data_IF_194114107197
#
_entry.id   IF_194114107197
#
_cell.length_a   1.000
_cell.length_b   1.000
_cell.length_c   1.000
_cell.angle_alpha   90.00
_cell.angle_beta   90.00
_cell.angle_gamma   90.00
#
_symmetry.space_group_name_H-M   'P 1'
#
loop_
_entity.id
_entity.type
_entity.pdbx_description
1 polymer ?
#
# COMPACT_ATOMS: atom_id res chain seq x y z
N UNK A 1 -20.94 -9.47 -0.25
CA UNK A 1 -20.80 -10.00 -1.73
C UNK A 1 -19.57 -9.92 -2.52
N UNK A 2 -19.35 -11.33 -3.27
CA UNK A 2 -18.16 -11.26 -3.89
C UNK A 2 -17.54 -10.29 -4.74
N UNK A 3 -16.48 -9.79 -4.38
CA UNK A 3 -15.65 -8.69 -4.76
C UNK A 3 -15.40 -9.57 -6.75
N UNK A 4 -16.18 -8.91 -7.48
CA UNK A 4 -16.38 -9.04 -8.79
C UNK A 4 -14.29 -8.40 -9.64
N UNK A 5 -14.38 -9.54 -9.86
CA UNK A 5 -12.75 -9.61 -10.25
C UNK A 5 -12.54 -8.43 -11.54
N UNK A 6 -12.11 -7.39 -11.20
CA UNK A 6 -11.95 -6.46 -13.10
C UNK A 6 -11.52 -7.41 -14.59
N UNK A 7 -12.29 -7.31 -15.57
CA UNK A 7 -11.34 -7.95 -16.83
C UNK A 7 -11.03 -7.41 -16.96
N UNK A 8 -9.86 -7.31 -17.84
CA UNK A 8 -8.87 -6.87 -18.46
C UNK A 8 -8.59 -5.29 -19.06
N UNK A 9 -9.81 -5.61 -19.99
CA UNK A 9 -10.74 -4.19 -20.25
C UNK A 9 -10.86 -3.27 -19.60
N UNK A 10 -11.35 -3.67 -18.69
CA UNK A 10 -11.96 -2.79 -17.46
C UNK A 10 -10.46 -2.11 -16.63
N UNK A 11 -9.65 -3.20 -16.18
CA UNK A 11 -8.77 -2.75 -15.61
C UNK A 11 -7.89 -1.43 -16.48
N UNK A 12 -7.66 -2.10 -17.95
CA UNK A 12 -7.56 -0.98 -18.88
C UNK A 12 -7.67 0.12 -18.89
N UNK A 13 -8.96 0.44 -18.77
CA UNK A 13 -10.07 1.54 -18.37
C UNK A 13 -9.60 2.39 -17.32
N UNK A 14 -9.31 1.76 -15.94
CA UNK A 14 -9.06 2.35 -15.00
C UNK A 14 -7.73 2.42 -14.25
N UNK A 15 -6.87 1.54 -14.63
CA UNK A 15 -5.34 1.39 -14.13
C UNK A 15 -4.46 3.23 -14.47
N UNK A 16 -4.05 3.35 -13.55
CA UNK A 16 -3.33 5.27 -13.65
C UNK A 16 -1.82 4.99 -14.32
N UNK A 17 -0.91 5.79 -14.52
CA UNK A 17 0.21 5.73 -15.37
C UNK A 17 1.47 5.13 -14.68
N UNK A 18 0.98 5.54 -12.83
CA UNK A 18 1.95 5.43 -12.23
C UNK A 18 2.02 3.88 -11.82
N UNK A 19 0.57 3.32 -11.62
CA UNK A 19 0.66 2.13 -11.66
C UNK A 19 1.05 0.86 -12.62
N UNK A 20 0.67 1.48 -13.94
CA UNK A 20 0.68 0.44 -15.00
C UNK A 20 1.55 -0.43 -15.32
N UNK A 21 1.41 -1.86 -15.29
CA UNK A 21 2.67 -2.33 -15.85
C UNK A 21 1.85 -3.33 -16.93
N UNK A 22 2.74 -2.97 -17.92
CA UNK A 22 2.58 -4.27 -19.34
C UNK A 22 2.16 -5.92 -19.25
N UNK A 23 3.18 -5.94 -17.72
CA UNK A 23 3.62 -7.34 -17.60
C UNK A 23 2.22 -7.77 -16.65
N UNK A 24 1.59 -7.03 -16.39
CA UNK A 24 0.74 -7.31 -15.64
C UNK A 24 -1.04 -7.63 -16.46
N UNK A 25 -0.87 -7.10 -17.58
CA UNK A 25 -1.81 -7.60 -18.46
C UNK A 25 -2.31 -8.84 -18.81
N UNK A 26 -1.33 -9.96 -18.83
CA UNK A 26 -2.42 -11.35 -19.07
C UNK A 26 -2.49 -11.94 -17.71
N UNK A 27 -2.25 -11.20 -16.48
CA UNK A 27 -2.89 -11.72 -15.47
C UNK A 27 -3.99 -11.01 -15.09
N UNK A 28 -4.44 -9.94 -15.38
CA UNK A 28 -5.92 -9.55 -15.87
C UNK A 28 -6.82 -10.47 -16.54
N UNK A 29 -6.27 -10.60 -18.04
CA UNK A 29 -6.71 -11.32 -18.76
C UNK A 29 -6.99 -13.04 -18.06
N UNK A 30 -6.22 -13.50 -17.79
CA UNK A 30 -6.21 -14.61 -16.88
C UNK A 30 -7.05 -15.07 -15.65
N UNK A 31 -7.66 -13.70 -15.42
CA UNK A 31 -8.08 -13.84 -13.99
C UNK A 31 -9.08 -14.34 -13.36
N UNK A 32 -10.00 -15.15 -14.57
CA UNK A 32 -11.16 -16.14 -14.38
C UNK A 32 -10.17 -17.69 -14.27
N UNK A 33 -9.01 -17.69 -14.42
CA UNK A 33 -8.46 -19.30 -14.31
C UNK A 33 -7.55 -19.20 -13.19
N UNK A 34 -7.70 -19.33 -11.88
CA UNK A 34 -6.64 -19.50 -11.14
C UNK A 34 -5.74 -20.81 -11.27
N UNK A 35 -5.89 -21.70 -11.62
CA UNK A 35 -5.20 -22.51 -11.82
C UNK A 35 -3.70 -21.96 -12.79
N UNK A 36 -4.32 -21.54 -13.79
CA UNK A 36 -2.73 -20.66 -14.44
C UNK A 36 -2.36 -19.97 -13.77
N UNK A 37 -2.97 -18.57 -13.38
CA UNK A 37 -2.39 -17.46 -12.48
C UNK A 37 -1.29 -18.84 -11.46
N UNK A 38 -1.77 -19.56 -10.94
CA UNK A 38 -0.88 -20.14 -9.76
C UNK A 38 0.13 -20.78 -10.42
N UNK A 39 0.22 -21.09 -11.44
CA UNK A 39 1.29 -21.92 -12.74
C UNK A 39 2.20 -20.60 -12.94
N UNK A 40 1.59 -19.72 -13.21
CA UNK A 40 2.72 -18.35 -12.83
C UNK A 40 3.54 -17.68 -11.94
N UNK A 41 2.98 -18.22 -10.82
CA UNK A 41 3.32 -18.40 -9.56
C UNK A 41 2.49 -17.10 -9.15
N UNK A 42 1.73 -16.44 -9.37
CA UNK A 42 0.29 -15.49 -8.89
C UNK A 42 -0.49 -15.56 -8.56
N UNK A 43 -1.17 -14.75 -7.23
CA UNK A 43 -2.85 -15.19 -7.16
C UNK A 43 -3.25 -13.67 -6.63
N UNK A 44 -4.72 -14.10 -7.31
CA UNK A 44 -4.95 -12.69 -6.69
C UNK A 44 -5.49 -12.51 -5.31
N UNK A 45 -5.24 -11.25 -4.94
CA UNK A 45 -5.01 -10.70 -3.50
C UNK A 45 -6.37 -10.61 -2.70
N UNK A 46 -6.50 -11.21 -2.02
CA UNK A 46 -7.61 -11.34 -1.12
C UNK A 46 -7.41 -10.94 0.17
N UNK A 47 -7.45 -9.42 0.58
CA UNK A 47 -7.23 -9.12 1.49
C UNK A 47 -6.56 -7.50 1.19
N UNK A 48 -6.75 -6.92 2.48
CA UNK A 48 -6.38 -5.12 2.43
C UNK A 48 -4.92 -4.94 1.76
N UNK A 49 -5.07 -4.34 1.06
CA UNK A 49 -3.88 -3.12 -0.08
C UNK A 49 -2.55 -3.27 1.26
N UNK A 50 -1.62 -3.40 0.63
CA UNK A 50 -0.49 -2.73 1.45
C UNK A 50 -0.64 -1.08 1.62
N UNK A 51 -0.96 -0.63 1.06
CA UNK A 51 -1.70 0.35 1.35
C UNK A 51 -2.74 1.06 2.08
N UNK A 52 -3.48 -0.09 2.20
CA UNK A 52 -4.49 0.12 3.15
C UNK A 52 -4.10 -0.12 4.79
N UNK A 53 -3.14 -1.37 4.43
CA UNK A 53 -2.69 -1.44 5.83
C UNK A 53 -1.76 -0.44 6.29
N UNK A 54 -1.01 0.45 5.30
CA UNK A 54 -0.07 1.58 5.62
C UNK A 54 -1.33 2.54 6.31
N UNK A 55 -2.25 2.84 5.60
CA UNK A 55 -3.23 3.80 6.27
C UNK A 55 -3.83 3.95 7.23
N UNK A 56 -3.96 2.61 7.52
CA UNK A 56 -4.36 1.88 8.89
C UNK A 56 -3.81 1.76 10.31
N UNK A 57 -2.34 1.66 9.78
CA UNK A 57 -1.05 1.88 10.48
C UNK A 57 -0.94 3.32 11.00
N UNK A 58 -1.33 4.12 10.17
CA UNK A 58 -0.92 5.40 10.19
C UNK A 58 -2.11 6.36 10.98
N UNK A 59 -3.20 6.08 10.96
CA UNK A 59 -4.40 6.17 11.79
C UNK A 59 -4.12 6.63 13.22
N UNK A 60 -3.11 5.58 14.34
CA UNK A 60 -3.56 6.11 15.67
C UNK A 60 -2.14 7.24 15.80
N UNK A 61 -1.52 7.66 15.26
CA UNK A 61 -0.70 8.62 15.51
C UNK A 61 -1.39 9.69 14.59
N UNK A 62 -1.68 9.86 13.81
CA UNK A 62 -2.95 10.73 13.88
C UNK A 62 -3.72 11.09 14.71
N UNK A 63 -4.84 10.38 14.93
CA UNK A 63 -5.89 10.71 16.22
C UNK A 63 -5.16 10.93 17.14
N UNK A 64 -3.93 11.08 17.56
CA UNK A 64 -3.56 11.13 18.95
C UNK A 64 -3.03 12.34 18.55
N UNK A 65 -2.53 12.90 17.64
CA UNK A 65 -2.22 14.01 17.65
C UNK A 65 -3.48 15.34 17.83
N UNK A 66 -4.51 14.52 17.01
CA UNK A 66 -6.03 15.34 16.92
C UNK A 66 -6.33 16.00 17.78
N UNK A 67 -6.32 14.73 18.80
CA UNK A 67 -6.75 14.47 20.47
C UNK A 67 -6.16 15.72 20.85
N UNK A 68 -5.00 16.14 21.09
CA UNK A 68 -4.39 17.33 21.51
C UNK A 68 -4.79 18.93 20.88
N UNK A 69 -5.06 18.65 19.43
CA UNK A 69 -5.44 19.80 18.20
C UNK A 69 -6.32 21.22 19.55
N UNK A 70 -7.76 20.60 20.11
CA UNK A 70 -8.26 21.33 20.76
C UNK A 70 -7.90 22.48 22.11
N UNK A 71 -6.50 21.74 22.66
CA UNK A 71 -5.87 22.85 23.87
C UNK A 71 -5.17 23.81 22.86
N UNK A 72 -4.23 23.33 21.81
CA UNK A 72 -3.99 24.36 21.45
C UNK A 72 -4.24 25.34 20.93
N UNK A 73 -5.84 25.22 19.91
CA UNK A 73 -6.50 25.99 19.48
C UNK A 73 -7.45 26.84 20.44
N UNK A 74 -7.19 26.45 22.01
CA UNK A 74 -8.02 27.54 22.87
C UNK A 74 -6.70 28.35 23.30
N UNK A 75 -5.44 27.96 23.48
CA UNK A 75 -4.11 28.90 23.75
C UNK A 75 -3.44 29.54 22.70
N UNK A 76 -4.26 29.53 21.18
CA UNK A 76 -4.20 30.14 20.51
C UNK A 76 -4.97 31.52 19.82
N UNK A 77 -6.10 31.06 20.20
CA UNK A 77 -7.44 32.00 19.49
C UNK A 77 -8.03 33.23 20.54
N UNK A 78 -7.95 32.03 21.94
CA UNK A 78 -8.75 33.48 23.02
C UNK A 78 -10.02 33.52 23.07
N UNK A 79 -10.79 32.61 22.13
CA UNK A 79 -12.33 32.68 21.11
C UNK A 79 -13.66 31.99 21.99
N UNK A 80 -14.23 32.20 22.74
CA UNK A 80 -14.66 31.54 24.02
C UNK A 80 -16.13 31.04 22.88
N UNK A 81 -16.32 30.47 21.78
CA UNK A 81 -17.74 30.62 20.96
C UNK A 81 -17.55 29.21 20.14
N UNK A 82 -16.82 28.35 20.38
CA UNK A 82 -16.52 26.97 19.75
C UNK A 82 -16.41 26.42 21.11
N UNK A 83 -17.82 26.09 22.44
CA UNK A 83 -17.52 24.75 22.91
C UNK A 83 -17.00 23.43 22.41
N UNK A 84 -15.19 23.34 22.62
CA UNK A 84 -15.14 22.30 22.12
C UNK A 84 -15.29 21.35 23.21
N UNK A 85 -15.11 19.91 22.21
CA UNK A 85 -15.47 18.88 22.92
C UNK A 85 -14.04 18.39 24.81
N UNK A 86 -14.71 19.00 25.36
CA UNK A 86 -14.01 18.81 26.92
C UNK A 86 -13.34 17.56 27.31
N UNK A 87 -11.86 17.33 26.66
CA UNK A 87 -11.59 16.24 27.03
C UNK A 87 -10.57 16.56 28.76
N UNK A 88 -10.44 17.41 28.92
CA UNK A 88 -9.74 17.62 30.39
C UNK A 88 -8.12 17.40 30.32
N UNK A 89 -7.74 16.81 31.38
CA UNK A 89 -6.49 16.28 31.71
C UNK A 89 -6.49 14.72 31.35
N UNK A 90 -7.72 14.36 30.31
CA UNK A 90 -7.77 13.34 30.04
C UNK A 90 -7.02 13.22 28.51
N UNK A 91 -7.04 14.31 27.98
CA UNK A 91 -6.79 14.31 26.36
C UNK A 91 -5.11 13.60 26.07
N UNK A 92 -4.26 14.35 26.93
CA UNK A 92 -2.56 13.15 26.90
C UNK A 92 -2.84 12.11 27.07
N UNK A 93 -3.53 11.76 27.77
CA UNK A 93 -3.53 10.49 28.51
C UNK A 93 -3.87 9.24 27.21
N UNK A 94 -5.55 9.92 26.96
CA UNK A 94 -5.79 9.58 25.45
C UNK A 94 -4.98 9.42 24.12
N UNK A 95 -4.29 10.82 23.77
CA UNK A 95 -2.99 10.40 22.97
C UNK A 95 -1.87 9.51 23.00
N UNK A 96 -2.06 9.61 24.53
CA UNK A 96 -0.71 8.23 24.65
C UNK A 96 -1.24 7.28 24.44
N UNK A 97 -2.19 6.60 24.49
CA UNK A 97 -2.68 5.36 24.53
C UNK A 97 -2.69 5.29 22.98
N UNK A 98 -3.36 6.11 22.07
CA UNK A 98 -3.37 6.10 20.41
C UNK A 98 -1.57 5.96 20.01
N UNK A 99 -0.97 6.69 20.72
CA UNK A 99 0.87 6.44 20.07
C UNK A 99 1.41 5.08 20.54
N UNK A 100 0.61 4.72 21.38
CA UNK A 100 0.73 3.22 22.04
C UNK A 100 0.39 2.18 20.88
N UNK A 101 -0.83 2.42 20.21
CA UNK A 101 -1.42 1.97 18.81
C UNK A 101 -0.24 1.71 17.80
N UNK A 102 0.02 2.88 17.54
CA UNK A 102 1.47 3.64 16.49
C UNK A 102 2.86 2.81 16.38
N UNK A 103 3.54 2.39 17.81
CA UNK A 103 4.45 1.72 18.02
C UNK A 103 3.95 0.08 17.91
N UNK A 104 2.90 -0.35 18.12
CA UNK A 104 2.81 -1.77 17.85
C UNK A 104 2.41 -1.53 15.88
N UNK A 105 1.54 -0.60 15.44
CA UNK A 105 1.76 -0.39 14.20
C UNK A 105 2.84 -0.29 13.61
N UNK A 106 3.78 0.22 14.13
CA UNK A 106 5.38 0.17 13.41
C UNK A 106 5.92 -1.12 13.63
N UNK A 107 5.91 -2.09 14.93
CA UNK A 107 6.69 -3.24 15.00
C UNK A 107 6.10 -4.13 13.90
N UNK A 108 4.56 -3.81 13.44
CA UNK A 108 3.92 -5.09 12.59
C UNK A 108 4.37 -4.34 11.22
N UNK A 109 4.65 -3.08 10.81
CA UNK A 109 5.76 -2.74 9.51
C UNK A 109 6.87 -3.37 9.12
N UNK A 110 7.63 -2.92 10.29
CA UNK A 110 8.96 -3.17 10.33
C UNK A 110 9.20 -4.94 10.35
N UNK A 111 8.29 -5.39 10.93
CA UNK A 111 8.29 -7.13 10.69
C UNK A 111 8.12 -7.67 9.20
N UNK A 112 6.85 -6.84 8.97
CA UNK A 112 6.39 -7.32 7.68
C UNK A 112 7.37 -6.95 6.26
N UNK A 113 8.31 -5.77 6.47
CA UNK A 113 9.43 -5.48 5.82
C UNK A 113 10.56 -6.71 5.57
N UNK A 114 10.61 -7.05 7.38
CA UNK A 114 11.86 -7.70 7.32
C UNK A 114 11.54 -9.39 6.71
N UNK A 115 10.07 -9.69 6.56
CA UNK A 115 9.68 -11.07 6.18
C UNK A 115 9.42 -10.92 4.74
N UNK A 116 9.41 -9.76 3.97
CA UNK A 116 9.44 -9.48 2.64
C UNK A 116 10.84 -9.05 1.94
N UNK A 117 11.80 -9.90 3.06
CA UNK A 117 13.29 -9.60 2.21
C UNK A 117 13.72 -8.06 2.13
N UNK A 118 13.41 -7.19 2.90
CA UNK A 118 13.48 -5.49 3.02
C UNK A 118 13.39 -5.07 1.74
N UNK A 119 12.31 -5.00 1.15
CA UNK A 119 11.56 -4.36 0.17
C UNK A 119 10.52 -3.55 0.82
N UNK A 120 10.85 -1.64 0.29
CA UNK A 120 9.99 -0.91 1.08
C UNK A 120 9.10 -0.63 -0.13
N UNK A 121 7.72 -0.19 0.67
CA UNK A 121 6.60 0.16 -0.19
C UNK A 121 6.43 1.54 0.01
N UNK A 122 5.86 2.05 -0.58
CA UNK A 122 5.95 3.76 -0.82
C UNK A 122 4.98 4.32 -0.02
N UNK A 123 3.81 3.30 0.65
CA UNK A 123 2.72 3.63 1.51
C UNK A 123 3.23 2.99 2.98
N UNK A 124 4.69 2.53 2.86
CA UNK A 124 4.85 2.15 4.49
C UNK A 124 5.95 3.06 4.77
N UNK A 125 6.56 3.68 3.99
CA UNK A 125 7.29 4.89 4.12
C UNK A 125 6.14 6.14 4.55
N UNK A 126 5.22 6.22 3.89
CA UNK A 126 4.32 7.47 4.34
C UNK A 126 4.00 7.15 5.66
N UNK A 127 3.43 5.96 6.11
CA UNK A 127 2.86 5.76 7.01
C UNK A 127 4.02 5.78 8.43
N UNK A 128 5.25 5.80 8.02
CA UNK A 128 6.42 6.24 9.05
C UNK A 128 6.23 7.45 9.19
N UNK A 129 6.83 8.44 7.82
CA UNK A 129 6.85 9.69 8.18
C UNK A 129 5.71 10.16 8.55
N UNK A 130 4.46 9.54 8.20
CA UNK A 130 3.24 10.46 9.22
C UNK A 130 3.53 10.13 10.48
N UNK A 131 3.47 9.54 11.06
CA UNK A 131 3.87 8.55 12.59
C UNK A 131 4.90 9.86 13.47
N UNK A 132 6.09 9.95 12.45
CA UNK A 132 7.16 10.70 13.28
C UNK A 132 6.28 12.38 12.93
N UNK A 133 6.17 12.32 11.77
CA UNK A 133 5.41 14.22 11.95
C UNK A 133 4.26 13.99 12.90
N UNK A 134 3.24 13.34 12.94
CA UNK A 134 2.07 13.48 14.30
C UNK A 134 2.89 14.07 15.58
N UNK A 135 4.17 12.69 15.72
CA UNK A 135 4.90 12.55 17.05
C UNK A 135 5.93 14.08 17.47
N UNK A 136 6.61 14.69 16.61
CA UNK A 136 7.03 15.54 16.09
C UNK A 136 5.98 17.24 16.69
N UNK A 137 4.58 16.91 16.15
CA UNK A 137 3.34 18.21 16.71
C UNK A 137 3.26 17.46 17.91
N UNK A 138 2.52 16.15 18.56
CA UNK A 138 2.37 15.77 19.68
C UNK A 138 3.38 16.26 20.50
N UNK A 139 4.50 15.87 20.89
CA UNK A 139 4.77 17.06 22.17
C UNK A 139 5.19 18.39 22.32
N UNK A 140 4.86 18.80 21.40
CA UNK A 140 4.82 20.44 21.70
C UNK A 140 3.30 20.50 22.34
N UNK A 141 2.20 19.93 21.74
CA UNK A 141 0.75 20.23 22.15
C UNK A 141 1.10 19.15 23.32
N UNK A 142 1.22 18.08 24.00
CA UNK A 142 1.44 17.60 25.36
C UNK A 142 2.36 19.30 26.47
N UNK A 143 3.01 19.63 25.74
CA UNK A 143 3.52 20.79 27.16
C UNK A 143 3.00 22.11 26.73
N UNK A 144 2.37 22.16 26.05
CA UNK A 144 1.18 23.18 26.01
C UNK A 144 -0.07 22.73 27.20
N UNK A 145 -0.41 21.84 27.81
CA UNK A 145 -1.39 21.41 28.38
C UNK A 145 -0.69 20.52 29.93
N UNK A 146 0.78 21.10 29.77
CA UNK A 146 1.17 21.17 31.60
C UNK A 146 1.83 19.82 31.37
N UNK A 147 2.06 19.00 30.49
CA UNK A 147 3.18 17.60 30.59
C UNK A 147 4.42 17.91 30.59
N UNK A 148 5.16 17.64 31.26
CA UNK A 148 6.61 17.95 31.46
C UNK A 148 7.29 16.56 30.41
N UNK A 149 7.28 17.04 29.10
CA UNK A 149 7.86 15.95 27.95
C UNK A 149 9.24 15.72 28.18
N UNK A 150 9.99 17.23 28.55
CA UNK A 150 11.41 16.85 28.49
C UNK A 150 12.20 16.46 30.11
N UNK A 151 10.82 16.20 30.78
CA UNK A 151 11.20 15.39 31.97
C UNK A 151 10.93 14.20 31.70
N UNK A 152 10.68 13.75 30.95
CA UNK A 152 9.90 12.46 30.57
C UNK A 152 8.65 11.55 31.15
N UNK A 153 7.54 12.92 31.78
CA UNK A 153 6.68 12.16 32.13
C UNK A 153 5.94 10.92 32.05
N UNK A 154 5.73 10.31 32.46
CA UNK A 154 4.88 8.78 31.91
C UNK A 154 3.85 8.71 30.76
N UNK A 155 3.02 9.99 30.81
CA UNK A 155 2.12 10.13 29.66
C UNK A 155 2.72 10.59 28.40
N UNK A 156 3.86 11.27 28.38
CA UNK A 156 4.42 11.48 27.49
C UNK A 156 5.47 9.87 26.41
N UNK A 157 5.79 9.03 27.30
CA UNK A 157 6.67 8.29 27.22
C UNK A 157 6.27 7.36 26.15
N UNK A 158 5.11 7.09 25.83
CA UNK A 158 4.35 6.64 24.66
C UNK A 158 4.55 7.54 23.38
N UNK A 159 4.58 8.27 23.13
CA UNK A 159 4.80 9.20 22.09
C UNK A 159 6.45 9.47 21.86
N UNK A 160 7.00 9.79 22.57
CA UNK A 160 8.57 9.91 22.24
C UNK A 160 9.17 8.63 22.04
N UNK A 161 8.50 7.04 22.44
CA UNK A 161 8.98 5.63 21.89
C UNK A 161 8.52 5.61 20.33
N UNK A 162 7.04 6.19 20.29
CA UNK A 162 6.67 6.17 18.57
C UNK A 162 7.74 6.86 17.80
N UNK A 163 7.44 7.94 18.19
CA UNK A 163 8.85 8.85 17.50
C UNK A 163 10.17 8.41 17.47
N UNK A 164 10.43 8.15 18.45
CA UNK A 164 12.14 7.22 18.47
C UNK A 164 12.21 5.84 17.32
N UNK A 165 10.76 5.53 17.93
CA UNK A 165 10.86 4.03 16.44
C UNK A 165 10.55 4.41 15.15
N UNK A 166 9.60 5.01 14.81
CA UNK A 166 9.58 5.81 13.46
C UNK A 166 11.32 6.33 12.88
N UNK A 167 11.77 7.07 13.28
CA UNK A 167 13.04 7.29 13.35
C UNK A 167 14.19 6.50 12.77
N UNK A 168 14.29 5.71 13.76
CA UNK A 168 14.85 4.33 13.56
C UNK A 168 14.69 3.34 12.55
N UNK A 169 13.24 3.06 12.30
CA UNK A 169 12.44 2.29 11.30
C UNK A 169 12.27 3.17 9.67
N UNK A 170 12.03 4.49 9.71
CA UNK A 170 12.62 5.26 8.90
C UNK A 170 14.14 5.25 8.57
N UNK A 171 15.27 5.47 9.08
CA UNK A 171 16.55 5.09 9.16
C UNK A 171 16.44 3.56 8.32
N UNK A 172 16.53 2.78 8.79
CA UNK A 172 16.41 0.78 8.48
C UNK A 172 15.91 0.85 7.15
N UNK A 173 14.69 1.65 6.45
CA UNK A 173 13.70 1.79 5.35
C UNK A 173 15.21 2.42 3.71
N UNK A 174 15.81 3.40 4.71
CA UNK A 174 16.48 4.36 3.83
C UNK A 174 17.78 4.01 3.72
N UNK A 175 18.42 3.25 4.73
CA UNK A 175 20.16 2.09 4.66
C UNK A 175 20.13 0.97 4.11
N UNK A 176 18.87 0.18 4.81
CA UNK A 176 18.92 -1.30 4.88
C UNK A 176 18.19 -1.72 3.57
N UNK A 177 17.47 -0.63 2.86
CA UNK A 177 16.37 -1.60 1.74
C UNK A 177 17.35 -2.24 0.47
N UNK A 178 17.13 -3.20 0.23
CA UNK A 178 17.50 -3.30 -0.94
C UNK A 178 17.11 -3.51 -2.22
N UNK A 179 15.86 -2.83 -2.09
CA UNK A 179 15.27 -2.22 -3.66
C UNK A 179 14.19 -1.45 -2.96
N UNK A 180 13.33 -0.55 -3.76
CA UNK A 180 12.08 -0.31 -3.54
C UNK A 180 11.08 -1.46 -4.34
N UNK A 181 10.19 -2.36 -3.56
CA UNK A 181 8.97 -2.95 -3.77
C UNK A 181 8.79 -2.62 -5.13
N UNK A 182 9.00 -2.98 -6.44
CA UNK A 182 8.69 -3.15 -7.98
C UNK A 182 6.67 -3.64 -7.32
N UNK A 183 6.08 -3.01 -7.64
CA UNK A 183 5.14 -3.00 -7.14
C UNK A 183 4.40 -4.74 -6.91
N UNK A 184 4.18 -5.57 -6.44
CA UNK A 184 3.23 -6.28 -6.63
C UNK A 184 1.83 -5.76 -7.26
N UNK A 185 1.28 -6.36 -8.55
CA UNK A 185 0.03 -5.65 -9.69
C UNK A 185 -0.63 -5.78 -7.88
N UNK A 186 -1.39 -4.14 -7.91
CA UNK A 186 -1.94 -4.31 -6.55
C UNK A 186 -3.38 -4.98 -6.29
N UNK A 187 -3.77 -5.66 -7.80
CA UNK A 187 -4.14 -6.93 -7.61
C UNK A 187 -4.01 -8.52 -7.35
N UNK A 188 -2.72 -8.39 -7.64
CA UNK A 188 -2.05 -10.11 -7.54
C UNK A 188 -0.31 -10.26 -6.75
N UNK A 189 -1.03 -11.13 -5.88
CA UNK A 189 0.15 -11.66 -4.91
C UNK A 189 1.39 -12.78 -5.61
N UNK A 190 2.72 -12.36 -5.21
CA UNK A 190 3.61 -13.46 -5.79
C UNK A 190 3.47 -13.99 -4.73
N UNK A 191 3.21 -15.57 -5.17
CA UNK A 191 3.00 -16.64 -4.32
C UNK A 191 4.48 -17.92 -4.82
N UNK A 192 5.18 -17.49 -5.43
CA UNK A 192 6.62 -18.56 -6.04
C UNK A 192 6.82 -18.41 -7.08
N UNK A 193 7.80 -18.95 -7.73
CA UNK A 193 8.63 -19.12 -9.32
C UNK A 193 7.39 -19.14 -10.31
N UNK A 194 7.85 -18.95 -11.07
CA UNK A 194 6.81 -19.18 -12.41
C UNK A 194 7.09 -20.43 -13.20
N UNK A 195 6.42 -21.38 -13.11
CA UNK A 195 6.30 -22.26 -14.07
C UNK A 195 5.50 -22.24 -15.53
N UNK A 196 6.60 -21.44 -16.14
CA UNK A 196 5.34 -21.02 -17.73
C UNK A 196 5.55 -22.44 -18.60
N UNK A 197 6.33 -23.59 -18.36
CA UNK A 197 5.63 -24.48 -19.74
C UNK A 197 4.33 -25.34 -19.11
N UNK A 198 4.42 -24.88 -17.85
CA UNK A 198 2.66 -25.75 -17.05
C UNK A 198 1.84 -24.74 -17.29
N UNK A 199 2.26 -23.46 -17.34
CA UNK A 199 1.13 -22.16 -17.42
C UNK A 199 0.67 -22.56 -19.30
N UNK A 200 1.93 -22.69 -20.28
CA UNK A 200 1.31 -22.52 -21.37
C UNK A 200 0.78 -24.03 -21.86
N UNK A 201 0.84 -25.22 -21.12
CA UNK A 201 -0.33 -26.48 -21.21
C UNK A 201 -1.35 -26.34 -20.69
N UNK A 202 -1.48 -25.28 -19.54
CA UNK A 202 -2.96 -25.28 -19.58
C UNK A 202 -4.00 -24.16 -20.03
N UNK A 203 -2.90 -23.46 -20.91
CA UNK A 203 -3.30 -22.48 -21.58
C UNK A 203 -3.99 -23.20 -23.07
N UNK A 204 -2.92 -23.99 -23.22
CA UNK A 204 -3.05 -24.87 -24.66
C UNK A 204 -4.37 -25.91 -24.36
N UNK A 205 -4.87 -26.15 -23.42
CA UNK A 205 -5.62 -27.20 -23.11
C UNK A 205 -7.12 -26.66 -22.74
N UNK A 206 -7.23 -25.32 -23.04
CA UNK A 206 -8.50 -24.72 -22.78
C UNK A 206 -9.15 -24.45 -23.67
N UNK A 207 -10.75 -24.63 -23.77
CA UNK A 207 -11.70 -25.06 -25.10
C UNK A 207 -11.46 -23.84 -26.29
N UNK A 208 -11.27 -24.45 -27.17
CA UNK A 208 -11.25 -22.93 -28.46
C UNK A 208 -11.76 -21.73 -28.27
N UNK A 209 -13.10 -21.75 -28.16
CA UNK A 209 -14.19 -20.91 -27.56
C UNK A 209 -13.25 -19.80 -26.64
N UNK A 210 -12.74 -20.40 -25.39
CA UNK A 210 -12.45 -19.65 -24.09
C UNK A 210 -11.18 -19.27 -24.65
N UNK A 211 -9.90 -19.45 -25.24
CA UNK A 211 -8.71 -18.99 -26.11
C UNK A 211 -9.25 -17.89 -26.64
N UNK A 212 -10.34 -18.18 -27.62
CA UNK A 212 -10.29 -16.93 -28.64
C UNK A 212 -11.06 -15.76 -28.28
N UNK A 213 -11.95 -15.74 -26.72
CA UNK A 213 -12.48 -15.06 -25.98
C UNK A 213 -11.27 -14.41 -24.88
N UNK A 214 -10.23 -14.86 -24.44
CA UNK A 214 -9.03 -14.40 -23.93
C UNK A 214 -8.41 -13.21 -24.79
N UNK A 215 -7.66 -13.76 -25.81
CA UNK A 215 -7.67 -13.62 -27.42
C UNK A 215 -7.92 -11.91 -27.44
N UNK A 216 -9.31 -11.70 -27.28
CA UNK A 216 -10.41 -11.19 -27.95
C UNK A 216 -10.18 -9.48 -26.55
N UNK A 217 -9.87 -10.27 -25.29
CA UNK A 217 -10.10 -9.21 -24.16
C UNK A 217 -9.18 -8.73 -23.99
N UNK A 218 -7.75 -9.39 -24.34
CA UNK A 218 -6.54 -9.02 -24.64
C UNK A 218 -6.11 -7.52 -25.83
N UNK A 219 -6.94 -8.25 -26.31
CA UNK A 219 -6.45 -7.02 -27.92
C UNK A 219 -7.74 -5.90 -27.42
N UNK A 220 -8.48 -6.11 -27.22
CA UNK A 220 -9.72 -5.07 -26.33
C UNK A 220 -8.83 -4.34 -25.49
N UNK A 221 -8.10 -4.59 -24.76
CA UNK A 221 -7.43 -4.02 -23.27
C UNK A 221 -6.10 -3.03 -23.82
N UNK A 222 -5.31 -3.96 -24.76
CA UNK A 222 -3.99 -3.08 -25.41
C UNK A 222 -4.44 -1.89 -26.83
N UNK A 223 -6.15 -2.13 -27.14
CA UNK A 223 -6.53 -0.98 -28.15
C UNK A 223 -6.80 0.15 -26.62
N UNK A 224 -7.52 0.11 -25.42
CA UNK A 224 -7.81 0.80 -24.76
C UNK A 224 -6.10 1.05 -24.05
N UNK A 225 -5.10 0.93 -23.76
CA UNK A 225 -3.88 1.29 -23.29
C UNK A 225 -3.63 2.20 -24.67
N UNK A 226 -3.91 1.88 -25.75
CA UNK A 226 -3.32 2.42 -27.04
C UNK A 226 -3.82 4.17 -26.82
N UNK A 227 -5.24 3.92 -26.53
CA UNK A 227 -6.16 5.09 -26.86
C UNK A 227 -5.98 6.31 -25.55
N UNK A 228 -5.27 5.54 -24.68
CA UNK A 228 -5.08 6.15 -23.05
C UNK A 228 -3.35 6.90 -23.50
N UNK A 229 -2.84 6.45 -24.60
CA UNK A 229 -1.30 6.62 -24.86
C UNK A 229 -0.37 5.89 -23.46
N UNK A 230 -1.22 4.92 -22.87
CA UNK A 230 -0.15 4.54 -22.03
C UNK A 230 0.46 3.89 -22.59
N UNK A 231 0.81 2.96 -24.18
CA UNK A 231 1.78 2.38 -24.36
C UNK A 231 1.82 2.68 -26.12
N UNK A 232 2.59 2.39 -26.84
CA UNK A 232 2.99 2.72 -28.08
C UNK A 232 2.54 1.85 -28.86
N UNK A 233 2.22 2.20 -30.27
CA UNK A 233 1.60 0.79 -31.56
C UNK A 233 2.67 -0.39 -31.09
N UNK A 234 3.95 -0.21 -31.16
CA UNK A 234 5.26 -0.89 -31.50
C UNK A 234 4.90 -2.22 -30.21
N UNK A 235 4.90 -1.33 -28.89
CA UNK A 235 4.51 -2.46 -27.56
C UNK A 235 3.49 -3.42 -27.72
N UNK A 236 2.09 -2.55 -28.05
CA UNK A 236 0.85 -3.48 -28.45
C UNK A 236 1.38 -4.60 -29.35
N UNK A 237 1.89 -4.35 -30.77
CA UNK A 237 2.67 -5.41 -31.64
C UNK A 237 3.39 -6.47 -31.23
N UNK A 238 4.00 -5.89 -30.17
CA UNK A 238 5.35 -7.12 -29.47
C UNK A 238 4.51 -7.75 -28.74
N UNK A 239 3.43 -7.28 -27.63
CA UNK A 239 2.74 -8.26 -26.68
C UNK A 239 1.42 -8.96 -27.24
N UNK A 240 0.95 -8.41 -28.61
CA UNK A 240 0.54 -9.03 -29.77
C UNK A 240 0.72 -10.78 -30.11
N UNK A 241 2.22 -10.35 -30.43
CA UNK A 241 3.05 -11.63 -30.62
C UNK A 241 3.53 -12.45 -29.71
N UNK A 242 3.37 -12.41 -28.26
CA UNK A 242 3.58 -13.37 -27.53
C UNK A 242 2.60 -14.13 -27.45
N UNK A 243 2.79 -15.05 -26.61
CA UNK A 243 1.98 -16.03 -26.17
C UNK A 243 0.94 -15.74 -25.10
N UNK A 244 -0.43 -15.95 -24.70
CA UNK A 244 -0.66 -15.44 -23.78
C UNK A 244 -0.36 -15.98 -22.61
N UNK A 245 0.14 -15.40 -21.34
CA UNK A 245 0.44 -15.29 -20.18
C UNK A 245 2.00 -15.28 -20.30
N UNK A 246 2.94 -15.09 -21.29
CA UNK A 246 4.17 -14.16 -21.18
C UNK A 246 4.72 -13.40 -20.87
N UNK A 247 3.24 -12.24 -21.02
CA UNK A 247 3.50 -10.39 -20.76
C UNK A 247 4.41 -10.52 -19.56
N UNK A 248 4.72 -11.52 -18.28
CA UNK A 248 5.01 -11.38 -16.57
C UNK A 248 6.58 -11.15 -16.98
N UNK A 249 7.12 -12.01 -18.48
CA UNK A 249 8.10 -11.81 -18.39
C UNK A 249 9.17 -10.65 -19.35
N UNK A 250 8.37 -9.43 -19.50
CA UNK A 250 8.69 -8.08 -20.06
C UNK A 250 9.46 -7.43 -19.29
N UNK A 251 8.82 -7.73 -17.40
CA UNK A 251 9.46 -6.73 -16.68
C UNK A 251 10.97 -7.78 -16.18
N UNK A 252 11.33 -8.50 -16.47
CA UNK A 252 12.65 -9.21 -16.89
C UNK A 252 14.02 -8.88 -17.42
N UNK A 253 13.28 -7.85 -18.60
CA UNK A 253 14.30 -7.10 -18.93
C UNK A 253 14.47 -5.54 -18.99
#
# INVERSE_FOLDING_TARGET
MAVQRPGAHSWASQVSDEEFRLSELDLHVLGSHPEILAALGRRWRTGPSADTMALVAALPAGLGSLVLAPGWFRQTQGEPWLEPVDFGDGAASTSSFFFLGALVALAVLAALWLRRGRLRAGAEVFAVVFTLVAGIVALPLMASVDVDVLGFAPVSLPVWAATAAAVVVLGAFTLASVGRRAGDAQDFRVTGPADLARADALIAALPPRKAKGLASERTRALGRLRERGMITAGQAAEVEALPIGSSVTLDAR
#
